data_IF_093325731484
#
_entry.id   IF_093325731484
#
_cell.length_a   1.000
_cell.length_b   1.000
_cell.length_c   1.000
_cell.angle_alpha   90.00
_cell.angle_beta   90.00
_cell.angle_gamma   90.00
#
_symmetry.space_group_name_H-M   'P 1'
#
loop_
_entity.id
_entity.type
_entity.pdbx_description
1 polymer ?
#
# COMPACT_ATOMS: atom_id res chain seq x y z
N UNK A 1 -3.90 3.29 10.59
CA UNK A 1 -3.13 3.96 9.30
C UNK A 1 -2.92 5.33 9.60
N UNK A 2 -3.47 5.53 10.49
CA UNK A 2 -3.50 7.39 10.86
C UNK A 2 -1.69 7.95 11.55
N UNK A 3 -1.13 7.10 11.61
CA UNK A 3 0.06 6.78 12.24
C UNK A 3 1.18 7.49 11.33
N UNK A 4 1.04 6.93 10.05
CA UNK A 4 1.68 7.66 8.75
C UNK A 4 1.80 9.20 8.44
N UNK A 5 0.46 9.32 8.23
CA UNK A 5 -0.59 10.51 8.55
C UNK A 5 -0.65 11.24 9.26
N UNK A 6 -0.17 11.47 10.31
CA UNK A 6 -0.01 12.78 11.63
C UNK A 6 1.04 12.99 12.06
N UNK A 7 2.40 11.94 11.39
CA UNK A 7 3.93 12.25 12.46
C UNK A 7 4.05 13.80 11.35
N UNK A 8 4.83 14.86 12.16
CA UNK A 8 5.76 16.37 11.76
C UNK A 8 6.90 14.91 10.82
N UNK A 9 6.90 14.69 9.26
CA UNK A 9 8.22 13.94 9.22
C UNK A 9 9.28 14.86 9.29
N UNK A 10 10.45 14.00 9.90
CA UNK A 10 11.68 14.80 10.16
C UNK A 10 12.60 15.18 8.68
N UNK A 11 13.22 16.26 8.71
CA UNK A 11 13.96 16.58 7.48
C UNK A 11 14.30 15.63 6.38
N UNK A 12 14.85 14.66 7.11
CA UNK A 12 15.50 13.29 6.36
C UNK A 12 14.09 12.27 5.56
N UNK A 13 12.97 12.86 6.07
CA UNK A 13 11.89 12.14 5.01
C UNK A 13 11.32 12.91 4.50
N UNK A 14 11.06 14.33 4.08
CA UNK A 14 11.20 14.85 3.32
C UNK A 14 11.24 14.87 1.86
N UNK A 15 13.16 14.09 1.60
CA UNK A 15 13.38 13.82 0.43
C UNK A 15 13.29 12.46 -0.03
N UNK A 16 12.54 11.52 0.47
CA UNK A 16 12.06 10.40 0.30
C UNK A 16 10.62 10.52 -0.73
N UNK A 17 10.42 10.25 -1.32
CA UNK A 17 8.86 9.54 -1.94
C UNK A 17 8.54 8.18 -1.24
N UNK A 18 7.25 7.87 -0.66
CA UNK A 18 6.81 6.90 -0.30
C UNK A 18 5.55 6.17 -0.86
N UNK A 19 5.37 5.42 -1.49
CA UNK A 19 4.53 4.77 -2.31
C UNK A 19 3.90 3.16 -1.19
N UNK A 20 3.11 3.53 -0.83
CA UNK A 20 2.32 1.93 0.11
C UNK A 20 1.29 1.74 -0.76
N UNK A 21 1.04 0.40 -0.60
CA UNK A 21 -0.02 -0.61 -1.05
C UNK A 21 -0.41 -1.17 -0.16
N UNK A 22 -1.88 -1.17 0.28
CA UNK A 22 -2.41 -1.89 1.56
C UNK A 22 -3.71 -2.72 1.05
N UNK A 23 -3.44 -4.16 1.10
CA UNK A 23 -4.31 -5.16 0.85
C UNK A 23 -5.14 -5.45 1.63
N UNK A 24 -6.28 -5.22 1.58
CA UNK A 24 -7.72 -4.98 1.94
C UNK A 24 -7.78 -6.66 2.32
N UNK A 25 -7.33 -7.42 3.08
CA UNK A 25 -7.89 -8.54 3.71
C UNK A 25 -9.18 -9.19 4.53
N UNK A 26 -10.38 -9.43 3.45
CA UNK A 26 -11.98 -10.17 3.89
C UNK A 26 -11.32 -11.34 5.04
N UNK A 27 -11.89 -11.59 6.17
CA UNK A 27 -12.10 -12.93 6.54
C UNK A 27 -12.94 -12.25 8.14
N UNK A 28 -13.07 -13.69 8.94
CA UNK A 28 -13.54 -13.28 9.99
C UNK A 28 -12.73 -11.88 10.72
N UNK A 29 -11.77 -12.20 11.08
CA UNK A 29 -11.40 -10.64 11.23
C UNK A 29 -10.70 -10.04 10.23
N UNK A 30 -10.62 -8.46 9.88
CA UNK A 30 -9.99 -7.78 8.46
C UNK A 30 -8.65 -7.70 8.62
N UNK A 31 -7.91 -8.34 8.28
CA UNK A 31 -6.49 -8.07 7.81
C UNK A 31 -6.25 -6.76 6.88
N UNK A 32 -4.51 -6.40 6.92
CA UNK A 32 -4.43 -5.46 5.83
C UNK A 32 -3.25 -6.06 6.05
N UNK A 33 -2.50 -6.65 4.68
CA UNK A 33 -1.01 -6.38 3.88
C UNK A 33 -0.25 -4.97 3.46
N UNK A 34 0.45 -4.15 4.22
CA UNK A 34 0.81 -3.17 3.51
C UNK A 34 2.16 -3.26 2.87
N UNK A 35 2.56 -2.73 2.09
CA UNK A 35 3.73 -2.61 1.55
C UNK A 35 4.21 -1.02 1.33
N UNK A 36 5.30 -0.85 2.41
CA UNK A 36 5.95 -0.04 2.20
C UNK A 36 6.98 0.36 1.00
N UNK A 37 6.47 1.19 0.36
CA UNK A 37 8.18 1.11 -0.89
C UNK A 37 8.57 2.52 -1.39
N UNK A 38 9.98 2.42 -1.08
CA UNK A 38 10.76 3.98 -0.92
C UNK A 38 11.45 4.48 -2.20
N UNK A 39 11.73 5.40 -2.63
CA UNK A 39 12.37 6.24 -3.37
C UNK A 39 13.71 6.25 -3.06
N UNK A 40 14.60 6.16 -3.46
CA UNK A 40 16.14 6.52 -2.79
C UNK A 40 16.10 8.14 -2.06
N UNK A 41 16.76 8.21 -1.07
CA UNK A 41 17.42 9.78 -0.28
C UNK A 41 17.79 10.34 -1.72
N UNK A 42 17.04 11.95 -2.07
CA UNK A 42 17.33 12.42 -2.88
C UNK A 42 17.14 12.30 -4.38
N UNK A 43 16.61 11.08 -4.30
CA UNK A 43 16.15 10.30 -5.90
C UNK A 43 14.74 10.99 -6.32
N UNK A 44 14.01 12.41 -6.62
CA UNK A 44 12.49 11.96 -6.94
C UNK A 44 12.36 11.30 -8.19
N UNK A 45 10.73 10.99 -7.99
CA UNK A 45 10.48 10.16 -9.34
C UNK A 45 10.75 10.93 -10.31
N UNK A 46 11.11 10.22 -11.58
CA UNK A 46 11.55 11.09 -13.25
C UNK A 46 9.80 11.53 -13.34
N UNK A 47 9.88 13.39 -13.50
CA UNK A 47 8.96 13.86 -14.33
C UNK A 47 7.76 12.79 -15.60
N UNK A 48 8.85 12.89 -16.52
CA UNK A 48 8.78 12.27 -17.86
C UNK A 48 8.46 10.98 -17.80
N UNK A 49 8.12 9.95 -16.36
CA UNK A 49 7.76 8.47 -16.30
C UNK A 49 6.81 8.13 -15.73
N UNK A 50 5.68 7.18 -16.48
CA UNK A 50 4.74 6.72 -16.50
C UNK A 50 4.40 6.85 -14.80
N UNK A 51 5.42 6.28 -14.17
CA UNK A 51 5.16 6.45 -12.47
C UNK A 51 4.69 7.72 -11.75
N UNK A 52 5.68 8.51 -12.71
CA UNK A 52 5.21 10.06 -11.94
C UNK A 52 3.42 10.69 -12.60
N UNK A 53 3.44 10.33 -13.89
CA UNK A 53 2.07 10.42 -14.15
C UNK A 53 0.79 9.91 -13.60
N UNK A 54 1.02 8.83 -12.70
CA UNK A 54 0.23 7.30 -12.04
C UNK A 54 0.20 8.15 -10.52
N UNK A 55 1.20 8.86 -10.19
CA UNK A 55 1.02 9.68 -8.78
C UNK A 55 0.50 10.89 -8.89
N UNK A 56 0.65 11.72 -9.79
CA UNK A 56 0.06 13.12 -10.17
C UNK A 56 -1.48 13.07 -11.09
N UNK A 57 -1.62 12.01 -11.40
CA UNK A 57 -2.68 11.72 -12.21
C UNK A 57 -4.32 11.63 -11.40
N UNK A 58 -5.40 11.54 -12.01
CA UNK A 58 -6.47 10.99 -11.41
C UNK A 58 -6.50 9.56 -11.18
N UNK A 59 -7.70 9.62 -10.26
CA UNK A 59 -7.90 7.98 -9.84
C UNK A 59 -8.49 7.52 -10.92
N UNK A 60 -9.06 7.68 -12.03
CA UNK A 60 -9.74 7.38 -13.25
C UNK A 60 -8.48 6.62 -14.06
N UNK A 61 -6.98 7.61 -14.07
CA UNK A 61 -5.98 7.07 -14.55
C UNK A 61 -5.33 6.28 -14.06
N UNK A 62 -5.47 6.06 -12.79
CA UNK A 62 -5.03 5.06 -11.67
C UNK A 62 -5.22 3.96 -11.87
N UNK A 63 -6.50 4.26 -12.09
CA UNK A 63 -7.46 2.23 -12.14
C UNK A 63 -7.73 1.86 -13.25
N UNK A 64 -7.38 2.78 -14.20
CA UNK A 64 -7.10 1.94 -15.84
C UNK A 64 -5.67 1.74 -15.97
N UNK A 65 -4.77 1.77 -14.70
CA UNK A 65 -3.25 1.88 -15.31
C UNK A 65 -2.86 0.56 -14.18
N UNK A 66 -3.15 0.49 -12.80
CA UNK A 66 -2.96 0.08 -11.36
C UNK A 66 -2.85 -1.69 -12.01
N UNK A 67 -1.58 -2.32 -12.46
CA UNK A 67 -1.80 -4.02 -12.57
C UNK A 67 -0.61 -4.31 -11.15
N UNK A 68 -1.13 -5.42 -10.97
CA UNK A 68 0.01 -6.70 -10.15
C UNK A 68 0.19 -7.75 -11.48
N UNK A 69 1.54 -8.73 -10.99
CA UNK A 69 2.12 -9.56 -11.70
C UNK A 69 2.09 -10.21 -9.98
N UNK A 70 1.90 -11.97 -9.98
CA UNK A 70 1.96 -12.67 -9.41
C UNK A 70 2.18 -14.11 -9.67
N UNK A 71 3.27 -14.58 -8.92
CA UNK A 71 4.31 -16.07 -9.24
C UNK A 71 4.04 -16.73 -7.56
N UNK A 72 3.68 -17.79 -7.66
CA UNK A 72 3.46 -18.79 -6.78
C UNK A 72 4.95 -19.56 -7.23
N UNK A 73 5.38 -19.27 -6.09
CA UNK A 73 6.75 -19.88 -5.96
C UNK A 73 6.49 -21.43 -5.42
N UNK A 74 6.39 -21.21 -4.31
CA UNK A 74 6.41 -22.46 -3.72
C UNK A 74 4.60 -22.45 -3.25
N UNK A 75 3.67 -23.54 -3.23
CA UNK A 75 2.54 -23.73 -2.91
C UNK A 75 1.77 -25.13 -3.38
N UNK A 76 0.53 -25.55 -2.99
CA UNK A 76 0.04 -26.62 -3.57
C UNK A 76 -0.34 -26.27 -4.91
N UNK A 77 -0.44 -27.42 -6.03
CA UNK A 77 -1.19 -27.29 -7.20
C UNK A 77 -1.99 -26.60 -7.57
N UNK A 78 -3.27 -26.81 -6.84
CA UNK A 78 -4.50 -26.05 -6.70
C UNK A 78 -4.23 -24.39 -6.99
N UNK A 79 -3.59 -23.75 -5.61
CA UNK A 79 -2.98 -22.88 -6.07
C UNK A 79 -2.47 -22.28 -7.19
N UNK A 80 -1.91 -22.55 -7.67
CA UNK A 80 -0.59 -22.69 -8.56
C UNK A 80 -1.85 -22.54 -9.96
N UNK A 81 -2.44 -23.54 -10.17
CA UNK A 81 -3.35 -23.04 -11.15
C UNK A 81 -4.39 -21.91 -11.07
N UNK A 82 -5.37 -21.82 -9.48
CA UNK A 82 -5.96 -21.11 -9.46
C UNK A 82 -5.38 -19.64 -9.38
N UNK A 83 -4.50 -19.10 -9.23
CA UNK A 83 -3.44 -17.74 -9.10
C UNK A 83 -2.55 -17.63 -10.74
N UNK A 84 -2.45 -18.86 -11.89
CA UNK A 84 -1.97 -18.89 -12.95
C UNK A 84 -2.80 -18.18 -13.89
N UNK A 85 -4.24 -18.18 -13.58
CA UNK A 85 -5.55 -17.50 -14.47
C UNK A 85 -5.36 -16.28 -13.92
N UNK A 86 -4.59 -15.90 -13.04
CA UNK A 86 -4.87 -14.39 -12.69
C UNK A 86 -3.18 -14.00 -12.71
N UNK A 87 -1.96 -14.38 -13.06
CA UNK A 87 -0.89 -14.41 -12.90
C UNK A 87 -0.28 -12.91 -13.45
N UNK A 88 -1.73 -11.93 -14.09
CA UNK A 88 -1.37 -10.62 -14.26
C UNK A 88 -2.43 -10.11 -14.48
N UNK A 89 -2.79 -8.91 -13.22
CA UNK A 89 -4.29 -8.19 -13.54
C UNK A 89 -3.77 -6.98 -13.31
N UNK A 90 -4.91 -6.18 -13.80
CA UNK A 90 -5.00 -5.07 -13.79
C UNK A 90 -5.79 -4.61 -12.68
N UNK A 91 -5.21 -4.48 -11.17
CA UNK A 91 -6.14 -4.22 -9.62
C UNK A 91 -7.24 -3.51 -10.29
N UNK A 92 -6.61 -1.84 -10.27
CA UNK A 92 -7.72 -0.79 -10.28
C UNK A 92 -8.69 -0.96 -11.29
N UNK A 93 -8.90 -1.81 -12.23
CA UNK A 93 -10.17 -2.31 -13.21
C UNK A 93 -10.83 -3.10 -12.37
N UNK A 94 -9.98 -4.45 -11.58
CA UNK A 94 -10.74 -5.43 -11.26
C UNK A 94 -11.05 -5.80 -9.73
N UNK A 95 -11.02 -4.57 -8.71
CA UNK A 95 -11.06 -4.31 -7.37
C UNK A 95 -11.24 -2.68 -7.23
N UNK A 96 -11.84 -2.81 -6.52
CA UNK A 96 -12.16 -1.10 -6.10
C UNK A 96 -10.66 -0.65 -5.13
N UNK A 97 -10.39 0.45 -5.67
CA UNK A 97 -9.47 1.03 -5.16
C UNK A 97 -9.65 2.33 -4.44
N UNK A 98 -8.39 2.70 -3.41
CA UNK A 98 -8.89 4.20 -3.11
C UNK A 98 -7.27 4.75 -2.83
N UNK A 99 -7.18 5.87 -3.29
CA UNK A 99 -5.96 6.65 -3.46
C UNK A 99 -6.09 7.83 -2.41
N UNK A 100 -4.46 8.41 -1.57
CA UNK A 100 -4.67 8.81 -0.51
C UNK A 100 -3.34 9.70 -1.06
N UNK A 101 -3.05 10.40 -1.29
CA UNK A 101 -2.21 11.45 -2.14
C UNK A 101 -1.96 12.81 -1.15
N UNK A 102 -0.31 12.58 -0.77
CA UNK A 102 0.04 13.64 0.11
C UNK A 102 1.62 14.17 -0.94
N UNK A 103 2.40 15.50 -0.79
CA UNK A 103 3.14 15.49 -1.22
C UNK A 103 4.52 14.68 -1.87
N UNK A 104 4.92 13.70 -0.68
CA UNK A 104 5.88 12.80 -0.75
C UNK A 104 5.16 11.33 -0.25
N UNK A 105 3.68 11.04 -0.92
CA UNK A 105 3.19 10.34 -0.20
C UNK A 105 2.20 9.73 -1.17
N UNK A 106 1.78 8.26 -1.69
CA UNK A 106 0.65 8.04 -2.13
C UNK A 106 0.67 6.86 -1.65
N UNK A 107 -0.57 5.89 -0.87
CA UNK A 107 -0.94 4.95 -0.07
C UNK A 107 -2.32 4.44 -1.34
N UNK A 108 -2.57 3.55 -1.90
CA UNK A 108 -3.49 2.97 -2.52
C UNK A 108 -4.02 1.69 -1.75
N UNK A 109 -5.22 2.03 -1.24
CA UNK A 109 -6.13 0.65 -0.80
C UNK A 109 -6.65 -0.10 -1.71
N UNK A 110 -6.61 -1.31 -1.71
CA UNK A 110 -7.04 -2.49 -2.40
C UNK A 110 -8.02 -3.34 -1.68
N UNK A 111 -8.87 -3.02 -2.04
CA UNK A 111 -10.60 -3.42 -1.20
C UNK A 111 -10.77 -5.09 -2.26
N UNK A 112 -9.90 -6.07 -1.49
CA UNK A 112 -10.13 -7.44 -2.23
C UNK A 112 -11.51 -7.66 -2.49
N UNK A 113 -12.32 -7.31 -1.17
CA UNK A 113 -13.53 -7.89 -0.91
C UNK A 113 -14.28 -7.69 -2.14
N UNK A 114 -14.47 -6.30 -2.55
CA UNK A 114 -15.05 -5.71 -3.58
C UNK A 114 -15.39 -6.73 -4.84
N UNK A 115 -14.48 -7.67 -4.74
CA UNK A 115 -14.89 -8.65 -6.35
C UNK A 115 -14.82 -10.48 -5.43
N UNK A 116 -15.54 -10.93 -6.18
CA UNK A 116 -15.78 -12.52 -5.88
C UNK A 116 -15.04 -13.44 -6.47
N UNK A 117 -13.89 -13.01 -7.39
CA UNK A 117 -13.23 -13.66 -7.70
C UNK A 117 -11.79 -13.76 -6.90
N UNK A 118 -11.31 -12.46 -6.89
CA UNK A 118 -9.91 -12.19 -5.59
C UNK A 118 -10.54 -12.25 -4.50
N UNK A 119 -11.48 -12.61 -3.72
CA UNK A 119 -11.99 -13.37 -2.49
C UNK A 119 -11.90 -14.43 -2.90
N UNK A 120 -12.29 -15.62 -3.54
CA UNK A 120 -12.16 -16.76 -3.57
C UNK A 120 -10.97 -17.20 -3.98
N UNK A 121 -10.06 -16.78 -4.71
CA UNK A 121 -8.59 -17.35 -4.25
C UNK A 121 -7.87 -17.04 -3.41
N UNK A 122 -8.03 -15.52 -2.89
CA UNK A 122 -7.71 -15.68 -1.69
C UNK A 122 -7.86 -16.12 -0.56
N UNK A 123 -9.52 -16.76 -0.46
CA UNK A 123 -9.73 -17.86 0.48
C UNK A 123 -8.62 -19.08 0.36
N UNK A 124 -8.74 -19.44 -0.91
CA UNK A 124 -7.73 -20.66 -0.85
C UNK A 124 -6.33 -20.44 -0.22
N UNK A 125 -5.82 -19.16 -0.91
CA UNK A 125 -4.33 -18.73 -0.65
C UNK A 125 -4.50 -18.42 1.30
N UNK A 126 -5.25 -17.86 1.56
CA UNK A 126 -5.38 -17.79 3.26
C UNK A 126 -5.33 -19.77 4.30
N UNK A 127 -6.24 -20.70 3.12
CA UNK A 127 -6.04 -21.99 3.24
C UNK A 127 -4.93 -22.87 3.63
N UNK A 128 -3.43 -22.15 3.00
CA UNK A 128 -2.32 -23.18 2.75
C UNK A 128 -1.49 -21.83 3.26
N UNK A 129 -1.49 -20.81 3.59
CA UNK A 129 -0.56 -20.01 3.83
C UNK A 129 0.34 -19.68 4.32
N UNK A 130 0.38 -20.64 4.86
CA UNK A 130 1.79 -21.13 6.08
C UNK A 130 2.68 -21.84 5.30
N UNK A 131 2.17 -22.59 3.73
CA UNK A 131 3.05 -23.40 3.33
C UNK A 131 3.28 -22.84 1.66
N UNK A 132 2.54 -21.79 1.61
CA UNK A 132 2.80 -20.43 0.31
C UNK A 132 3.91 -19.17 0.26
N UNK A 133 4.51 -19.63 -1.06
CA UNK A 133 5.75 -18.67 -1.19
C UNK A 133 4.37 -17.64 -2.93
N UNK A 134 4.90 -16.42 -2.49
CA UNK A 134 4.18 -16.11 -3.60
C UNK A 134 5.00 -13.98 -3.53
N UNK A 135 5.48 -14.07 -4.96
CA UNK A 135 5.79 -13.02 -5.54
C UNK A 135 5.17 -12.36 -6.01
N UNK A 136 4.91 -10.99 -5.85
CA UNK A 136 3.89 -10.04 -6.60
C UNK A 136 4.89 -9.02 -6.99
N UNK A 137 4.64 -8.21 -8.16
CA UNK A 137 5.14 -6.98 -8.66
C UNK A 137 4.14 -6.24 -8.83
N UNK A 138 4.66 -4.95 -8.44
CA UNK A 138 3.21 -3.76 -8.44
C UNK A 138 3.67 -3.08 -9.90
N UNK A 139 3.21 -2.83 -10.95
CA UNK A 139 3.42 -2.16 -12.37
C UNK A 139 2.40 -0.86 -12.46
N UNK A 140 2.98 0.16 -12.90
CA UNK A 140 1.70 0.48 -14.13
C UNK A 140 2.14 0.13 -15.65
N UNK A 141 0.59 0.45 -16.11
CA UNK A 141 0.10 -1.14 -17.60
C UNK A 141 0.53 0.23 -18.31
N UNK A 142 1.65 -0.05 -19.04
CA UNK A 142 1.92 0.62 -20.52
C UNK A 142 0.43 0.24 -21.26
N UNK A 143 -0.10 1.56 -22.02
CA UNK A 143 -1.14 0.99 -23.05
C UNK A 143 -0.46 1.83 -24.22
N UNK A 144 0.39 2.49 -24.69
CA UNK A 144 0.96 2.89 -26.10
C UNK A 144 2.48 2.40 -25.66
N UNK A 145 2.81 2.74 -27.11
CA UNK A 145 4.35 1.88 -27.68
C UNK A 145 5.50 2.70 -27.01
N UNK A 146 4.49 3.90 -26.38
CA UNK A 146 5.84 4.93 -26.17
C UNK A 146 6.31 5.14 -24.77
N UNK A 147 4.94 4.28 -23.91
CA UNK A 147 4.92 4.00 -22.46
C UNK A 147 6.34 2.84 -22.46
N UNK A 148 5.98 1.98 -23.11
CA UNK A 148 7.30 0.86 -22.68
C UNK A 148 8.57 0.88 -23.12
N UNK A 149 9.12 0.06 -22.42
CA UNK A 149 8.88 -0.84 -21.54
C UNK A 149 8.24 -0.72 -20.11
N UNK A 150 7.40 -1.67 -19.88
CA UNK A 150 6.63 -1.70 -18.29
C UNK A 150 8.20 -1.79 -17.10
N UNK A 151 7.48 -0.78 -16.17
CA UNK A 151 8.78 -0.58 -15.07
C UNK A 151 8.10 -1.22 -13.94
N UNK A 152 8.38 -2.25 -12.98
CA UNK A 152 7.91 -2.48 -11.79
C UNK A 152 8.73 -1.01 -10.93
N UNK A 153 7.45 -0.95 -10.17
CA UNK A 153 7.64 0.14 -8.94
C UNK A 153 7.77 0.20 -7.76
N UNK A 154 7.44 -1.47 -7.23
CA UNK A 154 7.98 -2.30 -5.69
C UNK A 154 7.85 -3.88 -6.63
N UNK A 155 8.63 -4.57 -6.05
CA UNK A 155 8.49 -6.25 -6.05
C UNK A 155 8.19 -6.69 -4.23
N UNK A 156 7.45 -7.40 -3.86
CA UNK A 156 7.46 -8.39 -2.29
C UNK A 156 7.84 -9.48 -2.72
N UNK A 157 8.35 -10.11 -1.95
CA UNK A 157 7.63 -12.18 -1.61
C UNK A 157 7.44 -12.39 -0.22
N UNK A 158 6.52 -12.87 -0.28
CA UNK A 158 5.55 -13.46 0.79
C UNK A 158 5.93 -14.52 1.06
N UNK A 159 6.35 -15.32 1.85
CA UNK A 159 7.06 -16.20 2.73
C UNK A 159 5.91 -17.06 3.75
N UNK A 160 5.48 -17.62 3.77
CA UNK A 160 4.83 -19.12 4.97
C UNK A 160 4.44 -17.56 5.65
N UNK A 161 3.45 -16.97 5.40
CA UNK A 161 2.96 -15.74 6.24
C UNK A 161 1.54 -16.88 7.08
N UNK A 162 2.16 -16.17 8.67
CA UNK A 162 1.45 -16.63 9.54
C UNK A 162 0.18 -15.06 10.54
N UNK A 163 -1.13 -16.11 9.71
CA UNK A 163 -1.65 -14.46 10.28
C UNK A 163 -2.25 -14.18 11.57
N UNK A 164 -1.84 -15.40 12.60
CA UNK A 164 -1.81 -15.24 13.94
C UNK A 164 -0.90 -14.02 14.63
N UNK A 165 -0.07 -13.76 13.76
CA UNK A 165 1.30 -12.54 13.90
C UNK A 165 0.83 -11.18 13.34
N UNK A 166 -0.14 -11.20 13.29
CA UNK A 166 -0.63 -9.28 12.77
C UNK A 166 -0.69 -9.27 13.97
N UNK A 167 -0.47 -7.27 13.90
CA UNK A 167 -0.81 -6.72 15.29
C UNK A 167 -2.21 -5.83 14.78
N UNK A 168 -2.35 -6.08 16.17
CA UNK A 168 -3.71 -4.77 15.87
C UNK A 168 -3.15 -2.87 15.85
N UNK A 169 -3.11 -2.25 15.11
CA UNK A 169 -3.01 -1.20 15.18
C UNK A 169 -4.25 -0.48 15.59
N UNK A 170 -3.92 0.31 16.82
CA UNK A 170 -5.04 1.47 17.22
C UNK A 170 -5.17 2.51 16.33
N UNK A 171 -5.96 2.81 16.63
CA UNK A 171 -6.29 4.29 15.40
C UNK A 171 -6.58 5.28 16.84
N UNK A 172 -5.94 5.18 17.80
CA UNK A 172 -5.76 5.85 19.40
C UNK A 172 -4.77 6.23 20.00
N UNK A 173 -3.49 6.51 19.43
CA UNK A 173 -2.73 7.11 19.43
C UNK A 173 -2.40 8.62 19.17
N UNK A 174 -3.38 9.37 19.27
CA UNK A 174 -3.98 10.21 18.55
C UNK A 174 -3.99 11.66 19.90
N UNK A 175 -3.54 11.28 21.34
CA UNK A 175 -3.59 12.38 22.11
C UNK A 175 -1.89 12.74 22.25
N UNK A 176 -1.59 13.91 21.37
CA UNK A 176 -0.21 14.05 21.97
C UNK A 176 -0.37 14.80 23.27
N UNK A 177 0.02 14.23 23.95
CA UNK A 177 0.49 15.31 25.73
C UNK A 177 1.20 16.61 25.14
N UNK A 178 0.04 17.82 24.90
CA UNK A 178 0.31 19.22 24.77
C UNK A 178 0.64 19.36 26.71
N UNK A 179 1.91 19.19 27.08
CA UNK A 179 1.59 19.62 28.66
C UNK A 179 1.51 21.66 28.41
N UNK A 180 0.34 21.71 29.00
CA UNK A 180 0.06 23.32 29.30
C UNK A 180 1.41 24.00 29.64
N UNK A 181 1.35 24.94 28.70
CA UNK A 181 2.28 26.10 28.81
C UNK A 181 1.54 26.89 29.65
N UNK A 182 2.01 27.01 31.21
CA UNK A 182 1.69 27.81 32.18
C UNK A 182 2.04 29.30 32.29
N UNK A 183 1.22 29.61 31.49
CA UNK A 183 1.20 31.45 31.75
C UNK A 183 0.16 32.27 32.65
N UNK A 184 0.90 31.97 33.74
CA UNK A 184 0.76 33.20 35.05
C UNK A 184 0.83 34.12 34.97
N UNK A 185 0.23 34.96 34.80
CA UNK A 185 1.15 36.34 35.17
C UNK A 185 0.93 36.92 36.35
N UNK A 186 1.70 38.33 36.30
CA UNK A 186 2.04 39.18 37.51
C UNK A 186 0.83 39.95 38.04
N UNK A 187 0.17 39.40 39.51
CA UNK A 187 -0.36 40.50 40.37
C UNK A 187 0.34 41.32 41.20
N UNK A 188 0.12 42.83 40.52
CA UNK A 188 0.47 43.28 41.71
C UNK A 188 -0.24 43.52 43.44
N UNK A 189 0.05 43.69 44.42
CA UNK A 189 -0.90 44.01 45.45
C UNK A 189 0.13 45.40 46.00
N UNK A 190 -0.73 46.60 45.47
CA UNK A 190 -0.22 48.08 46.54
C UNK A 190 -1.05 47.73 47.75
N UNK A 191 -0.27 47.29 48.84
CA UNK A 191 -0.43 47.95 50.43
C UNK A 191 0.64 48.40 51.12
#
# INVERSE_FOLDING_TARGET
>A
MASLRSSKTPEKWSKTFVLAVNLQVPGRDHHSAVFYLASKVDEPINPNSLLYQFVHGSDAFRDSRFKIVNKIVKGPWLLKTAVGNYTACLLGKALKCYYHRRPNYLEIDVDIGSSAIPTVILRLALGCVTAVTVDMGFLVESQSEKELLERLFGVVCICQMEMSSATFMDSATLSSKVLPINSGGSENEED
#
